data_IF_039406627102
#
_entry.id   IF_039406627102
#
_cell.length_a   1.000
_cell.length_b   1.000
_cell.length_c   1.000
_cell.angle_alpha   90.00
_cell.angle_beta   90.00
_cell.angle_gamma   90.00
#
_symmetry.space_group_name_H-M   'P 1'
#
loop_
_entity.id
_entity.type
_entity.pdbx_description
1 polymer ?
#
# COMPACT_ATOMS: atom_id res chain seq x y z
N UNK A 1 33.32 -66.34 16.70
CA UNK A 1 33.70 -64.93 16.75
C UNK A 1 34.06 -63.82 15.59
N UNK A 2 33.35 -64.20 14.89
CA UNK A 2 33.47 -63.27 13.39
C UNK A 2 32.53 -62.17 13.42
N UNK A 3 31.41 -62.95 13.60
CA UNK A 3 29.93 -61.77 12.98
C UNK A 3 28.93 -61.05 13.99
N UNK A 4 30.01 -60.90 15.27
CA UNK A 4 29.24 -60.00 16.61
C UNK A 4 30.10 -58.85 16.82
N UNK A 5 31.63 -58.84 15.71
CA UNK A 5 32.47 -57.70 15.56
C UNK A 5 32.21 -56.58 14.34
N UNK A 6 31.29 -57.09 13.79
CA UNK A 6 30.34 -56.49 12.46
C UNK A 6 29.24 -55.44 12.82
N UNK A 7 28.81 -55.92 14.19
CA UNK A 7 27.21 -54.51 14.49
C UNK A 7 28.26 -53.79 15.35
N UNK A 8 29.29 -53.42 15.39
CA UNK A 8 29.94 -52.78 16.09
C UNK A 8 30.18 -51.31 15.28
N UNK A 9 30.36 -51.57 14.09
CA UNK A 9 30.04 -50.43 12.97
C UNK A 9 29.23 -50.48 12.47
N UNK A 10 27.82 -50.49 13.05
CA UNK A 10 26.10 -50.27 12.56
C UNK A 10 26.41 -48.40 12.57
N UNK A 11 27.28 -47.54 11.37
CA UNK A 11 26.91 -46.16 11.55
C UNK A 11 25.38 -45.58 11.68
N UNK A 12 25.43 -44.35 12.89
CA UNK A 12 24.33 -44.10 12.89
C UNK A 12 23.90 -43.76 11.12
N UNK A 13 22.91 -43.60 10.79
CA UNK A 13 22.16 -42.97 9.32
C UNK A 13 22.54 -41.53 9.86
N UNK A 14 23.25 -40.93 8.30
CA UNK A 14 23.80 -39.74 8.38
C UNK A 14 22.24 -38.79 8.82
N UNK A 15 22.30 -38.14 9.90
CA UNK A 15 21.39 -37.03 9.98
C UNK A 15 20.77 -36.95 8.32
N UNK A 16 19.42 -36.79 8.55
CA UNK A 16 18.64 -36.47 7.08
C UNK A 16 19.12 -34.88 6.77
N UNK A 17 19.52 -34.48 5.89
CA UNK A 17 20.63 -33.25 5.90
C UNK A 17 19.30 -32.08 6.24
N UNK A 18 19.47 -31.19 6.64
CA UNK A 18 18.34 -29.94 7.00
C UNK A 18 18.08 -28.96 5.75
N UNK A 19 16.49 -29.12 5.66
CA UNK A 19 16.18 -28.45 4.52
C UNK A 19 17.22 -27.36 3.98
N UNK A 20 17.43 -27.52 2.82
CA UNK A 20 18.30 -26.59 2.51
C UNK A 20 17.24 -25.40 1.94
N UNK A 21 17.82 -24.05 2.57
CA UNK A 21 17.14 -23.05 2.09
C UNK A 21 17.73 -22.35 0.60
N UNK A 22 16.42 -22.50 -0.63
CA UNK A 22 16.75 -21.90 -1.75
C UNK A 22 16.58 -20.68 -1.67
N UNK A 23 18.12 -20.38 -1.44
CA UNK A 23 18.57 -19.24 -1.85
C UNK A 23 18.11 -18.24 -3.06
N UNK A 24 18.81 -18.12 -4.19
CA UNK A 24 18.14 -17.93 -5.32
C UNK A 24 16.04 -17.75 -5.35
N UNK A 25 15.87 -18.85 -4.95
CA UNK A 25 14.10 -18.36 -4.98
C UNK A 25 13.74 -17.21 -3.56
N UNK A 26 14.69 -17.11 -2.51
CA UNK A 26 14.29 -15.90 -1.46
C UNK A 26 14.59 -14.55 -2.08
N UNK A 27 15.66 -14.76 -2.94
CA UNK A 27 16.08 -13.47 -3.49
C UNK A 27 15.06 -12.99 -4.41
N UNK A 28 14.56 -13.83 -5.67
CA UNK A 28 13.63 -13.88 -6.37
C UNK A 28 12.35 -13.17 -5.59
N UNK A 29 11.45 -13.69 -4.14
CA UNK A 29 10.86 -13.60 -3.34
C UNK A 29 10.80 -11.77 -3.33
N UNK A 30 12.28 -11.22 -2.37
CA UNK A 30 11.93 -10.06 -2.32
C UNK A 30 12.39 -9.15 -3.32
N UNK A 31 12.85 -9.47 -4.55
CA UNK A 31 13.16 -8.66 -5.88
C UNK A 31 11.47 -8.39 -6.19
N UNK A 32 10.68 -9.61 -5.87
CA UNK A 32 9.33 -9.43 -6.79
C UNK A 32 8.37 -8.50 -5.65
N UNK A 33 8.67 -8.79 -4.07
CA UNK A 33 7.80 -7.92 -3.23
C UNK A 33 8.46 -6.67 -3.09
N UNK A 34 9.69 -6.43 -3.68
CA UNK A 34 10.31 -4.89 -3.60
C UNK A 34 9.32 -4.06 -4.84
N UNK A 35 9.20 -4.74 -5.78
CA UNK A 35 8.81 -4.27 -7.47
C UNK A 35 7.45 -4.26 -6.75
N UNK A 36 6.58 -5.07 -6.11
CA UNK A 36 4.97 -5.19 -6.31
C UNK A 36 4.76 -3.54 -4.98
N UNK A 37 5.56 -3.54 -3.65
CA UNK A 37 5.94 -2.09 -2.72
C UNK A 37 5.90 -0.90 -3.83
N UNK A 38 6.69 -1.18 -5.11
CA UNK A 38 7.10 0.68 -5.90
C UNK A 38 5.45 0.86 -6.39
N UNK A 39 5.24 -0.65 -7.17
CA UNK A 39 3.92 -0.39 -7.93
C UNK A 39 2.90 0.11 -7.11
N UNK A 40 2.67 -0.35 -5.90
CA UNK A 40 1.69 0.03 -4.66
C UNK A 40 2.00 1.68 -4.82
N UNK A 41 3.18 2.17 -4.61
CA UNK A 41 3.08 3.50 -4.17
C UNK A 41 3.09 4.44 -4.84
N UNK A 42 3.39 4.08 -6.21
CA UNK A 42 2.59 4.78 -7.17
C UNK A 42 1.32 4.78 -7.63
N UNK A 43 0.69 3.83 -7.56
CA UNK A 43 -0.66 3.86 -7.12
C UNK A 43 -1.63 4.59 -6.11
N UNK A 44 -0.44 4.55 -5.28
CA UNK A 44 -1.33 5.41 -4.11
C UNK A 44 -1.14 7.04 -4.29
N UNK A 45 0.09 7.22 -4.79
CA UNK A 45 0.07 8.63 -5.25
C UNK A 45 0.13 9.39 -6.40
N UNK A 46 -0.96 8.36 -7.24
CA UNK A 46 -1.61 8.92 -8.32
C UNK A 46 -3.38 9.05 -7.76
N UNK A 47 -3.77 8.08 -6.80
CA UNK A 47 -5.06 8.32 -6.24
C UNK A 47 -5.14 9.26 -5.49
N UNK A 48 -4.10 9.40 -4.48
CA UNK A 48 -3.94 11.15 -3.78
C UNK A 48 -4.18 11.96 -4.56
N UNK A 49 -3.31 12.29 -5.78
CA UNK A 49 -3.02 13.48 -6.39
C UNK A 49 -4.44 13.40 -7.50
N UNK A 50 -5.46 12.69 -7.67
CA UNK A 50 -6.52 12.62 -8.41
C UNK A 50 -7.84 13.30 -7.26
N UNK A 51 -7.21 12.51 -6.20
CA UNK A 51 -8.35 13.15 -5.04
C UNK A 51 -8.00 14.49 -4.52
N UNK A 52 -6.75 14.80 -4.29
CA UNK A 52 -6.72 16.74 -4.11
C UNK A 52 -7.13 17.17 -5.44
N UNK A 53 -7.40 16.66 -6.70
CA UNK A 53 -7.84 17.37 -7.77
C UNK A 53 -9.61 17.50 -7.81
N UNK A 54 -9.98 16.28 -7.34
CA UNK A 54 -11.52 16.62 -7.35
C UNK A 54 -11.63 17.30 -6.43
N UNK A 55 -11.34 17.29 -5.12
CA UNK A 55 -11.57 17.70 -4.07
C UNK A 55 -11.78 19.80 -4.25
N UNK A 56 -10.64 20.15 -5.26
CA UNK A 56 -10.28 21.09 -5.94
C UNK A 56 -11.20 21.93 -6.58
N UNK A 57 -11.65 20.53 -7.85
CA UNK A 57 -12.88 20.52 -8.54
C UNK A 57 -14.65 20.87 -7.42
N UNK A 58 -14.47 20.40 -6.94
CA UNK A 58 -15.63 20.45 -5.68
C UNK A 58 -15.92 21.74 -5.25
N UNK A 59 -14.82 22.00 -4.72
CA UNK A 59 -14.70 23.58 -4.45
C UNK A 59 -15.13 24.73 -4.70
N UNK A 60 -14.51 24.72 -6.04
CA UNK A 60 -14.43 25.81 -7.34
C UNK A 60 -15.76 25.67 -7.91
N UNK A 61 -16.57 24.37 -7.88
CA UNK A 61 -18.45 24.02 -8.41
C UNK A 61 -18.87 25.00 -7.46
N UNK A 62 -18.55 24.21 -5.76
CA UNK A 62 -19.41 24.73 -4.92
C UNK A 62 -19.47 26.56 -4.44
N UNK A 63 -18.21 27.24 -5.09
CA UNK A 63 -18.44 28.78 -4.82
C UNK A 63 -18.81 29.17 -6.18
N UNK A 64 -19.00 28.35 -7.62
CA UNK A 64 -19.66 29.31 -8.03
C UNK A 64 -20.85 28.42 -8.40
N UNK A 65 -21.51 27.53 -7.23
CA UNK A 65 -22.91 27.63 -7.18
C UNK A 65 -23.46 28.84 -6.39
N UNK A 66 -23.08 28.74 -5.27
CA UNK A 66 -22.92 30.27 -4.37
C UNK A 66 -23.06 31.68 -5.35
N UNK A 67 -22.17 31.96 -5.71
CA UNK A 67 -22.13 32.92 -6.96
C UNK A 67 -23.49 32.85 -7.76
N UNK A 68 -24.19 32.05 -7.72
CA UNK A 68 -25.08 32.03 -9.08
C UNK A 68 -26.41 32.06 -8.01
N UNK A 69 -25.95 31.74 -6.59
CA UNK A 69 -27.58 32.06 -5.69
C UNK A 69 -27.91 33.66 -5.78
N UNK A 70 -29.17 33.82 -5.78
CA UNK A 70 -29.21 35.32 -5.10
C UNK A 70 -28.86 35.44 -3.90
N UNK A 71 -28.47 36.46 -3.15
CA UNK A 71 -28.97 36.09 -1.50
C UNK A 71 -30.12 37.08 -1.56
N UNK A 72 -30.75 36.26 -1.24
CA UNK A 72 -32.39 36.43 -0.93
C UNK A 72 -32.27 37.57 0.66
N UNK A 73 -31.22 38.21 1.22
CA UNK A 73 -31.19 38.84 2.13
C UNK A 73 -30.82 40.43 1.91
N UNK A 74 -30.91 40.79 0.76
CA UNK A 74 -30.78 42.11 0.59
C UNK A 74 -32.02 42.97 0.87
N UNK A 75 -31.98 42.74 2.13
CA UNK A 75 -32.64 44.43 2.67
C UNK A 75 -31.86 45.08 2.84
N UNK A 76 -32.00 45.85 1.67
CA UNK A 76 -31.44 47.51 1.72
C UNK A 76 -31.83 48.30 0.44
N UNK A 77 -32.49 49.53 1.48
CA UNK A 77 -33.00 50.62 0.20
C UNK A 77 -32.33 50.58 -0.65
N UNK A 78 -31.95 51.04 -1.69
CA UNK A 78 -31.62 51.11 -3.26
C UNK A 78 -32.30 52.43 -3.19
N UNK A 79 -31.84 53.60 -2.82
CA UNK A 79 -31.57 55.10 -3.36
C UNK A 79 -30.59 55.30 -4.12
N UNK A 80 -29.53 55.37 -4.89
CA UNK A 80 -29.01 56.14 -5.76
C UNK A 80 -28.63 55.34 -7.17
N UNK A 81 -28.53 56.09 -7.96
CA UNK A 81 -28.21 55.59 -9.60
C UNK A 81 -27.39 55.39 -10.00
N UNK A 82 -26.94 54.26 -10.01
CA UNK A 82 -25.88 53.72 -11.52
C UNK A 82 -26.50 51.90 -12.18
N UNK A 83 -26.58 52.84 -13.15
CA UNK A 83 -27.49 51.98 -14.47
C UNK A 83 -26.20 51.07 -14.90
N UNK A 84 -25.55 50.26 -13.77
CA UNK A 84 -25.38 48.63 -14.27
C UNK A 84 -25.97 47.37 -15.27
N UNK A 85 -26.68 47.02 -16.18
CA UNK A 85 -27.69 46.08 -16.66
C UNK A 85 -27.42 45.26 -15.35
N UNK A 86 -28.37 44.84 -14.97
CA UNK A 86 -28.92 43.82 -13.76
C UNK A 86 -27.34 42.08 -14.26
N UNK A 87 -26.75 41.70 -13.56
CA UNK A 87 -26.12 40.42 -14.02
C UNK A 87 -27.09 39.91 -14.58
N UNK A 88 -27.02 38.74 -16.12
CA UNK A 88 -28.32 37.87 -16.56
C UNK A 88 -28.22 36.90 -15.35
N UNK A 89 -29.69 36.98 -14.67
CA UNK A 89 -30.29 36.01 -13.97
C UNK A 89 -29.58 34.60 -14.59
N UNK A 90 -29.53 34.10 -13.53
CA UNK A 90 -28.79 32.97 -14.19
C UNK A 90 -29.84 31.50 -14.18
N UNK A 91 -30.20 30.86 -15.07
CA UNK A 91 -31.15 29.70 -15.38
C UNK A 91 -31.17 28.45 -14.67
N UNK A 92 -32.46 28.33 -14.23
CA UNK A 92 -32.59 26.91 -13.27
C UNK A 92 -31.70 25.55 -13.99
N UNK A 93 -31.78 25.72 -15.44
CA UNK A 93 -31.16 24.21 -16.15
C UNK A 93 -29.60 24.65 -15.54
N UNK A 94 -29.33 25.80 -15.25
CA UNK A 94 -27.44 25.81 -14.97
C UNK A 94 -27.35 26.03 -13.47
N UNK A 95 -28.31 26.05 -12.53
CA UNK A 95 -28.01 25.50 -11.22
C UNK A 95 -28.52 23.83 -11.43
N UNK A 96 -29.16 23.02 -11.84
CA UNK A 96 -29.50 22.32 -11.63
C UNK A 96 -28.76 20.88 -12.29
N UNK A 97 -27.85 21.70 -13.85
CA UNK A 97 -26.81 21.21 -14.06
C UNK A 97 -25.52 21.09 -13.31
N UNK A 98 -25.30 22.34 -12.37
CA UNK A 98 -23.98 22.22 -11.58
C UNK A 98 -24.32 21.50 -10.55
N UNK A 99 -25.51 21.00 -9.87
CA UNK A 99 -26.00 20.52 -8.77
C UNK A 99 -25.65 19.00 -9.10
N UNK A 100 -25.95 18.34 -10.19
CA UNK A 100 -25.67 17.19 -10.87
C UNK A 100 -24.08 16.27 -10.99
N UNK A 101 -23.31 17.80 -11.32
CA UNK A 101 -22.43 17.53 -11.50
C UNK A 101 -21.61 17.68 -10.11
N UNK A 102 -21.71 18.22 -9.40
CA UNK A 102 -21.42 18.50 -7.76
C UNK A 102 -21.50 16.81 -6.99
N UNK A 103 -23.27 16.36 -7.54
CA UNK A 103 -23.41 14.96 -6.72
C UNK A 103 -22.37 13.85 -7.43
N UNK A 104 -22.58 14.13 -8.93
CA UNK A 104 -21.63 12.65 -9.53
C UNK A 104 -19.98 13.28 -9.26
N UNK A 105 -19.36 14.62 -9.09
CA UNK A 105 -18.22 14.60 -8.68
C UNK A 105 -17.62 14.19 -6.95
N UNK A 106 -18.55 14.45 -6.26
CA UNK A 106 -18.70 13.83 -4.59
C UNK A 106 -18.80 12.27 -4.55
N UNK A 107 -19.73 12.11 -5.43
CA UNK A 107 -19.84 10.57 -5.75
C UNK A 107 -18.15 9.99 -5.89
N UNK A 108 -17.63 10.27 -6.99
CA UNK A 108 -16.41 9.63 -7.48
C UNK A 108 -15.02 10.01 -6.55
N UNK A 109 -15.31 11.86 -5.97
CA UNK A 109 -14.31 11.41 -5.00
C UNK A 109 -14.66 10.42 -3.82
N UNK A 110 -15.52 10.16 -3.19
CA UNK A 110 -15.79 8.93 -2.00
C UNK A 110 -15.50 8.14 -2.60
N UNK A 111 -15.80 6.84 -4.12
CA UNK A 111 -15.01 5.98 -4.40
C UNK A 111 -13.59 6.03 -4.19
N UNK A 112 -12.77 7.21 -4.49
CA UNK A 112 -11.29 7.11 -4.93
C UNK A 112 -10.74 7.39 -3.60
N UNK A 113 -11.48 8.10 -2.51
CA UNK A 113 -11.08 7.70 -0.73
C UNK A 113 -11.09 6.33 -0.87
N UNK A 114 -12.38 5.40 -1.05
CA UNK A 114 -12.05 4.07 -0.79
C UNK A 114 -11.19 3.40 -1.50
N UNK A 115 -10.87 3.54 -2.92
CA UNK A 115 -9.57 3.29 -3.04
C UNK A 115 -7.81 3.35 -2.58
N UNK A 116 -7.89 4.50 -2.23
CA UNK A 116 -6.69 4.80 -1.59
C UNK A 116 -6.89 4.03 -0.41
N UNK A 117 -8.00 3.90 0.32
CA UNK A 117 -7.62 3.12 2.32
C UNK A 117 -7.62 1.50 1.11
N UNK A 118 -7.75 0.92 0.22
CA UNK A 118 -8.10 -0.26 -0.19
C UNK A 118 -6.19 -0.51 -0.27
N UNK A 119 -5.64 0.49 -1.25
CA UNK A 119 -4.19 0.12 -1.69
C UNK A 119 -3.27 0.83 -0.40
N UNK A 120 -3.90 0.92 0.70
CA UNK A 120 -2.63 1.69 1.56
C UNK A 120 -2.90 0.33 2.38
N UNK A 121 -3.97 -0.20 2.82
CA UNK A 121 -3.99 -1.63 3.45
C UNK A 121 -3.38 -2.79 2.42
N UNK A 122 -3.78 -2.50 1.16
CA UNK A 122 -2.94 -3.78 0.58
C UNK A 122 -1.34 -3.28 0.75
N UNK A 123 -0.77 -2.39 0.99
CA UNK A 123 0.87 -2.15 1.17
C UNK A 123 1.01 -2.65 2.70
N UNK A 124 0.43 -2.07 3.55
CA UNK A 124 0.57 -2.47 4.98
C UNK A 124 0.72 -4.23 5.20
N UNK A 125 -0.21 -4.86 4.54
CA UNK A 125 -0.63 -5.95 4.46
C UNK A 125 0.84 -6.92 4.00
N UNK A 126 1.78 -6.21 2.24
CA UNK A 126 2.53 -6.53 1.55
C UNK A 126 3.66 -6.37 2.73
N UNK A 127 3.92 -5.10 3.29
CA UNK A 127 5.22 -5.02 4.31
C UNK A 127 5.21 -5.31 5.74
N UNK A 128 3.77 -5.93 5.97
CA UNK A 128 3.89 -7.21 7.20
C UNK A 128 4.47 -8.28 7.14
N UNK A 129 3.95 -8.51 5.87
CA UNK A 129 4.34 -10.08 5.72
C UNK A 129 5.97 -10.41 4.72
N UNK A 130 6.35 -9.30 4.17
CA UNK A 130 7.67 -9.66 3.99
C UNK A 130 8.87 -8.98 5.24
N UNK A 131 8.05 -8.68 6.18
CA UNK A 131 8.81 -8.19 7.59
C UNK A 131 8.54 -9.49 8.85
N UNK A 132 7.80 -10.19 8.53
CA UNK A 132 7.19 -11.62 8.66
C UNK A 132 8.03 -12.68 8.66
N UNK A 133 7.99 -12.40 7.44
CA UNK A 133 9.20 -13.77 6.43
C UNK A 133 10.63 -13.23 7.12
N UNK A 134 11.16 -12.25 6.79
CA UNK A 134 12.38 -12.12 7.06
C UNK A 134 12.82 -12.11 8.58
N UNK A 135 11.89 -12.02 9.60
CA UNK A 135 11.72 -12.56 10.97
C UNK A 135 12.02 -14.27 11.28
N UNK A 136 11.10 -14.55 10.22
CA UNK A 136 11.23 -16.33 10.76
C UNK A 136 12.75 -17.00 9.50
N UNK A 137 13.14 -15.90 8.49
CA UNK A 137 14.47 -16.47 8.13
C UNK A 137 15.33 -15.98 8.74
N UNK A 138 15.57 -15.19 9.62
CA UNK A 138 16.35 -14.90 10.79
C UNK A 138 16.44 -15.56 12.01
N UNK A 139 15.15 -15.82 12.86
CA UNK A 139 15.40 -17.18 13.39
C UNK A 139 15.66 -18.69 12.87
N UNK A 140 16.02 -18.60 11.74
CA UNK A 140 15.99 -19.90 10.99
C UNK A 140 17.56 -19.86 11.26
N UNK A 141 17.80 -18.63 10.15
CA UNK A 141 20.30 -18.88 10.72
C UNK A 141 20.39 -18.75 11.93
N UNK A 142 19.78 -18.24 12.67
CA UNK A 142 20.15 -18.40 13.84
C UNK A 142 20.04 -19.61 14.79
N UNK A 143 19.08 -20.83 14.58
CA UNK A 143 19.04 -21.87 14.45
C UNK A 143 19.87 -22.83 14.20
N UNK A 144 20.22 -22.61 12.83
CA UNK A 144 21.37 -23.06 11.81
C UNK A 144 22.25 -22.86 12.45
N UNK A 145 22.65 -21.79 12.76
CA UNK A 145 24.42 -21.24 13.34
C UNK A 145 24.87 -22.35 15.23
N UNK A 146 23.66 -21.79 15.90
CA UNK A 146 23.47 -22.84 16.88
C UNK A 146 23.69 -24.67 17.00
N UNK A 147 23.29 -25.03 15.90
CA UNK A 147 23.34 -26.34 15.18
C UNK A 147 25.29 -26.69 14.88
N UNK A 148 25.38 -25.34 14.17
CA UNK A 148 26.85 -25.65 13.55
C UNK A 148 27.75 -25.89 14.91
N UNK A 149 27.53 -24.43 15.93
CA UNK A 149 28.06 -24.65 16.84
C UNK A 149 28.02 -25.51 17.99
N UNK A 150 27.31 -26.42 18.00
CA UNK A 150 26.71 -27.47 18.66
C UNK A 150 27.16 -29.09 17.79
N UNK A 151 28.14 -28.71 17.01
CA UNK A 151 28.57 -29.69 16.06
C UNK A 151 27.82 -30.83 15.16
N UNK A 152 26.52 -30.53 15.40
CA UNK A 152 25.26 -31.12 14.67
C UNK A 152 25.26 -31.19 13.29
N UNK A 153 26.13 -29.88 12.61
CA UNK A 153 25.96 -30.02 11.23
C UNK A 153 27.49 -29.05 11.04
N UNK A 154 28.21 -29.59 9.75
CA UNK A 154 28.93 -28.95 9.10
C UNK A 154 28.49 -28.53 8.16
N UNK A 155 29.08 -26.84 8.31
CA UNK A 155 28.55 -26.27 7.28
C UNK A 155 29.08 -24.88 7.11
N UNK A 156 30.15 -24.41 6.39
CA UNK A 156 30.70 -23.07 6.41
C UNK A 156 29.83 -22.06 6.15
N UNK A 157 28.74 -22.13 5.81
CA UNK A 157 27.51 -21.52 4.79
C UNK A 157 26.30 -20.56 5.83
N UNK A 158 26.18 -20.88 7.34
CA UNK A 158 25.45 -20.45 8.66
C UNK A 158 25.88 -18.71 8.45
N UNK A 159 26.92 -18.64 9.05
CA UNK A 159 27.95 -17.71 9.21
C UNK A 159 27.67 -16.68 7.71
N UNK A 160 27.98 -17.28 6.87
CA UNK A 160 27.87 -16.23 5.34
C UNK A 160 26.83 -15.96 5.24
N UNK A 161 25.66 -16.95 5.61
CA UNK A 161 23.95 -16.45 5.62
C UNK A 161 23.58 -15.52 6.27
N UNK A 162 23.87 -15.00 7.65
CA UNK A 162 23.79 -14.33 8.75
C UNK A 162 23.96 -12.94 7.58
N UNK A 163 24.87 -12.69 7.16
CA UNK A 163 25.90 -11.75 6.79
C UNK A 163 24.72 -10.92 5.35
N UNK A 164 24.17 -11.99 4.66
CA UNK A 164 23.53 -11.91 3.22
C UNK A 164 21.66 -11.94 3.67
N UNK A 165 21.56 -11.74 4.40
CA UNK A 165 19.84 -11.78 5.20
C UNK A 165 20.14 -10.62 5.76
#
# INVERSE_FOLDING_TARGET
MFNAVLTSLGFASPPSPPPAIDLPFLQHQLTTNQQLLSELGTEITLAEQTLSSNDSLVSSLLSRRKALQPDSDSDSDADSGAVSPPPPTPSQSDLDSLDSTLRTLQISTEIQRYTLISLRSKRADLEGSIKTGMEHIREFVKEEGRREEEGEVMGVEGRELMERV
#
